data_IF_858703810006
#
_entry.id   IF_858703810006
#
_cell.length_a   1.000
_cell.length_b   1.000
_cell.length_c   1.000
_cell.angle_alpha   90.00
_cell.angle_beta   90.00
_cell.angle_gamma   90.00
#
_symmetry.space_group_name_H-M   'P 1'
#
loop_
_entity.id
_entity.type
_entity.pdbx_description
1 polymer ?
#
# COMPACT_ATOMS: atom_id res chain seq x y z
N UNK A 1 7.28 -41.77 62.92
CA UNK A 1 7.87 -41.21 62.84
C UNK A 1 7.00 -39.93 62.76
N UNK A 2 6.86 -38.89 63.56
CA UNK A 2 7.52 -37.53 63.99
C UNK A 2 8.13 -37.18 63.16
N UNK A 3 8.11 -35.80 62.96
CA UNK A 3 7.56 -34.80 63.59
C UNK A 3 7.89 -33.34 62.75
N UNK A 4 6.21 -32.77 62.76
CA UNK A 4 6.03 -31.48 63.90
C UNK A 4 6.97 -30.22 62.71
N UNK A 5 5.91 -28.53 62.83
CA UNK A 5 5.18 -28.15 63.17
C UNK A 5 5.16 -26.98 62.26
N UNK A 6 3.78 -25.96 62.14
CA UNK A 6 3.17 -25.58 63.46
C UNK A 6 3.06 -23.85 62.04
N UNK A 7 1.96 -23.79 62.12
CA UNK A 7 0.87 -22.75 62.76
C UNK A 7 1.32 -21.00 62.57
N UNK A 8 0.61 -20.29 61.65
CA UNK A 8 -0.35 -19.49 62.15
C UNK A 8 -0.46 -18.10 61.36
N UNK A 9 -1.60 -17.81 60.72
CA UNK A 9 -2.96 -17.00 61.03
C UNK A 9 -2.51 -15.45 61.41
N UNK A 10 -3.24 -14.34 60.70
CA UNK A 10 -4.83 -14.01 60.72
C UNK A 10 -4.94 -12.92 59.89
N UNK A 11 -5.88 -12.86 59.62
CA UNK A 11 -6.27 -11.93 58.64
C UNK A 11 -6.60 -10.24 58.87
N UNK A 12 -6.67 -9.12 58.03
CA UNK A 12 -8.32 -8.28 58.07
C UNK A 12 -7.68 -6.74 58.58
N UNK A 13 -7.98 -5.87 57.85
CA UNK A 13 -9.30 -5.13 58.48
C UNK A 13 -8.61 -3.74 57.07
N UNK A 14 -10.25 -3.03 56.89
CA UNK A 14 -11.01 -1.87 56.16
C UNK A 14 -9.65 -0.71 56.73
N UNK A 15 -10.09 0.15 55.45
CA UNK A 15 -9.63 1.68 55.66
C UNK A 15 -10.04 2.78 54.55
N UNK A 16 -11.37 2.97 54.77
CA UNK A 16 -11.54 4.28 53.57
C UNK A 16 -11.17 5.33 53.92
N UNK A 17 -9.92 6.42 53.28
CA UNK A 17 -10.39 7.46 53.17
C UNK A 17 -9.97 8.98 52.29
N UNK A 18 -10.73 9.83 51.78
CA UNK A 18 -10.19 10.60 50.89
C UNK A 18 -9.45 11.73 51.38
N UNK A 19 -8.94 12.39 50.88
CA UNK A 19 -8.41 13.76 51.45
C UNK A 19 -7.20 14.26 50.11
N UNK A 20 -7.86 15.72 49.85
CA UNK A 20 -6.97 16.44 48.82
C UNK A 20 -5.36 16.69 49.42
N UNK A 21 -4.55 16.59 48.29
CA UNK A 21 -3.53 17.90 48.71
C UNK A 21 -2.82 18.39 47.39
N UNK A 22 -3.19 19.34 47.10
CA UNK A 22 -2.47 20.39 46.00
C UNK A 22 -0.73 19.99 46.32
N UNK A 23 0.08 20.21 45.34
CA UNK A 23 1.47 20.93 45.12
C UNK A 23 1.18 21.31 43.60
N UNK A 24 1.57 23.32 43.73
CA UNK A 24 1.89 24.03 42.44
C UNK A 24 3.19 24.01 42.97
N UNK A 25 4.27 24.33 42.30
CA UNK A 25 5.47 25.20 42.13
C UNK A 25 6.03 25.50 40.55
N UNK A 26 5.67 27.46 41.01
CA UNK A 26 6.02 27.81 39.18
C UNK A 26 7.71 27.63 38.91
N UNK A 27 7.96 28.50 38.07
CA UNK A 27 9.27 28.63 37.20
C UNK A 27 8.64 30.10 36.33
N UNK A 28 8.63 30.97 36.79
CA UNK A 28 9.22 32.45 36.08
C UNK A 28 9.25 32.88 34.80
N UNK A 29 8.43 34.19 35.06
CA UNK A 29 8.68 34.89 33.52
C UNK A 29 10.25 35.45 32.90
N UNK A 30 10.45 35.76 32.53
CA UNK A 30 11.30 36.15 31.72
C UNK A 30 10.86 37.15 30.20
N UNK A 31 10.48 38.65 30.37
CA UNK A 31 9.72 39.65 29.57
C UNK A 31 11.53 40.39 29.26
N UNK A 32 11.37 40.51 28.04
CA UNK A 32 11.78 41.85 27.64
C UNK A 32 11.89 41.90 26.28
N UNK A 33 11.56 43.01 24.86
CA UNK A 33 11.14 44.22 25.11
C UNK A 33 10.92 44.71 23.79
N UNK A 34 9.71 45.70 23.17
CA UNK A 34 9.03 45.64 22.47
C UNK A 34 9.89 46.63 21.29
N UNK A 35 9.68 46.77 20.03
CA UNK A 35 10.19 47.69 19.14
C UNK A 35 8.70 47.90 17.84
N UNK A 36 8.33 48.81 17.98
CA UNK A 36 7.08 49.50 17.49
C UNK A 36 8.18 50.32 16.28
N UNK A 37 7.77 50.47 15.19
CA UNK A 37 6.56 50.33 14.04
C UNK A 37 7.73 50.83 13.01
N UNK A 38 6.74 50.76 11.51
CA UNK A 38 6.89 51.22 10.20
C UNK A 38 5.31 50.74 9.24
N UNK A 39 4.54 51.39 8.92
CA UNK A 39 3.38 51.03 8.64
C UNK A 39 3.30 51.75 7.25
N UNK A 40 2.95 51.45 5.94
CA UNK A 40 2.31 51.82 4.96
C UNK A 40 2.50 51.12 3.38
N UNK A 41 1.27 50.78 2.68
CA UNK A 41 0.48 50.94 2.47
C UNK A 41 -0.63 49.81 1.42
N UNK A 42 -1.66 50.03 2.15
CA UNK A 42 -3.04 49.15 1.58
C UNK A 42 -3.22 48.86 0.36
N UNK A 43 -3.71 47.73 -0.36
CA UNK A 43 -5.12 47.46 -0.92
C UNK A 43 -5.75 46.56 -0.07
N UNK A 44 -7.24 46.61 -0.35
CA UNK A 44 -8.35 45.69 0.41
C UNK A 44 -8.68 44.66 -0.40
N UNK A 45 -9.63 43.89 1.29
CA UNK A 45 -10.77 42.67 0.91
C UNK A 45 -10.16 41.13 0.91
N UNK A 46 -11.12 40.67 2.10
CA UNK A 46 -11.83 40.78 3.08
C UNK A 46 -12.35 39.47 3.49
N UNK A 47 -12.52 39.53 5.16
CA UNK A 47 -12.97 38.42 6.00
C UNK A 47 -13.72 37.28 6.00
N UNK A 48 -14.00 35.82 5.91
CA UNK A 48 -14.49 35.12 7.13
C UNK A 48 -16.46 35.35 6.48
N UNK A 49 -16.89 34.74 5.40
CA UNK A 49 -18.38 34.47 5.74
C UNK A 49 -18.58 32.83 4.91
N UNK A 50 -18.71 32.00 5.99
CA UNK A 50 -19.87 30.38 5.77
C UNK A 50 -21.03 31.32 5.27
N UNK A 51 -21.56 30.57 4.20
CA UNK A 51 -22.94 30.86 3.96
C UNK A 51 -23.88 29.90 3.75
N UNK A 52 -24.69 28.49 4.45
CA UNK A 52 -25.33 28.07 3.75
C UNK A 52 -25.96 28.16 2.40
N UNK A 53 -26.65 26.77 2.08
CA UNK A 53 -27.40 26.96 0.93
C UNK A 53 -28.80 25.92 1.33
N UNK A 54 -29.81 26.29 2.13
CA UNK A 54 -30.51 25.21 2.65
C UNK A 54 -31.35 24.17 1.65
N UNK A 55 -31.63 23.27 2.53
CA UNK A 55 -32.90 22.60 1.91
C UNK A 55 -33.54 21.71 3.43
N UNK A 56 -34.87 22.10 3.21
CA UNK A 56 -35.65 21.86 3.93
C UNK A 56 -35.90 20.52 4.05
N UNK A 57 -36.51 20.13 5.12
CA UNK A 57 -37.29 19.67 5.97
C UNK A 57 -38.08 18.13 5.32
N UNK A 58 -37.91 16.87 5.91
CA UNK A 58 -38.63 15.78 6.05
C UNK A 58 -38.33 14.94 5.39
N UNK A 59 -37.87 13.41 6.11
CA UNK A 59 -38.56 12.33 5.75
C UNK A 59 -37.74 11.23 7.21
N UNK A 60 -37.75 11.73 8.22
CA UNK A 60 -38.15 10.91 9.54
C UNK A 60 -38.15 9.90 9.57
N UNK A 61 -37.17 8.54 9.19
CA UNK A 61 -36.78 7.44 9.18
C UNK A 61 -35.31 7.21 10.38
N UNK A 62 -35.80 6.78 11.43
CA UNK A 62 -35.07 6.38 12.26
C UNK A 62 -33.83 5.19 12.20
N UNK A 63 -33.02 4.78 10.96
CA UNK A 63 -32.16 3.95 10.97
C UNK A 63 -31.56 3.48 12.35
N UNK A 64 -31.66 2.82 13.56
CA UNK A 64 -30.73 3.26 14.72
C UNK A 64 -29.58 1.96 14.78
N UNK A 65 -29.72 1.61 13.19
CA UNK A 65 -28.35 0.58 13.12
C UNK A 65 -27.00 1.13 12.94
N UNK A 66 -27.19 2.71 11.75
CA UNK A 66 -25.78 3.17 11.72
C UNK A 66 -25.22 3.64 12.63
N UNK A 67 -25.82 4.59 14.11
CA UNK A 67 -25.21 4.86 14.83
C UNK A 67 -24.30 3.78 15.87
N UNK A 68 -24.80 2.35 15.60
CA UNK A 68 -23.71 1.90 16.55
C UNK A 68 -22.85 1.21 15.72
N UNK A 69 -22.45 1.59 14.37
CA UNK A 69 -21.34 1.06 13.76
C UNK A 69 -20.49 2.04 13.84
N UNK A 70 -20.40 3.47 13.61
CA UNK A 70 -19.53 4.90 13.92
C UNK A 70 -18.51 4.65 14.98
N UNK A 71 -19.21 4.07 16.28
CA UNK A 71 -18.77 3.96 17.33
C UNK A 71 -17.41 3.02 17.55
N UNK A 72 -17.80 2.03 17.05
CA UNK A 72 -16.52 1.21 17.24
C UNK A 72 -15.17 0.86 16.65
N UNK A 73 -15.67 1.92 15.27
CA UNK A 73 -14.25 2.23 13.90
C UNK A 73 -13.60 3.40 14.29
N UNK A 74 -14.07 4.42 15.02
CA UNK A 74 -13.44 5.88 15.40
C UNK A 74 -12.14 5.63 16.02
N UNK A 75 -10.81 5.12 15.45
CA UNK A 75 -9.74 5.04 15.43
C UNK A 75 -9.93 6.80 15.79
N UNK A 76 -9.57 7.28 16.60
CA UNK A 76 -9.23 8.98 16.69
C UNK A 76 -7.97 9.47 16.12
N UNK A 77 -8.71 9.81 15.19
CA UNK A 77 -7.36 10.85 14.39
C UNK A 77 -6.44 11.62 15.01
N UNK A 78 -6.82 11.90 16.52
CA UNK A 78 -5.52 12.30 17.30
C UNK A 78 -4.49 11.23 17.57
N UNK A 79 -5.17 9.92 17.97
CA UNK A 79 -4.38 9.00 18.55
C UNK A 79 -3.72 8.53 17.45
N UNK A 80 -4.18 8.16 15.99
CA UNK A 80 -3.22 7.90 14.83
C UNK A 80 -2.18 8.76 14.28
N UNK A 81 -2.64 9.94 14.47
CA UNK A 81 -1.62 11.01 14.39
C UNK A 81 -0.68 11.15 15.60
N UNK A 82 -0.80 10.94 16.57
CA UNK A 82 0.42 11.00 17.59
C UNK A 82 1.25 10.00 17.59
N UNK A 83 0.36 8.76 17.17
CA UNK A 83 1.63 7.23 16.86
C UNK A 83 2.72 7.49 15.83
N UNK A 84 2.03 8.24 14.47
CA UNK A 84 2.34 8.63 13.44
C UNK A 84 3.45 9.36 13.79
N UNK A 85 3.57 10.17 14.56
CA UNK A 85 4.29 11.11 15.21
C UNK A 85 5.97 11.09 16.23
N UNK A 86 5.52 10.13 16.89
CA UNK A 86 6.24 9.70 18.32
C UNK A 86 6.75 8.33 18.34
N UNK A 87 6.60 7.76 17.26
CA UNK A 87 6.82 6.35 17.00
C UNK A 87 8.01 6.60 15.83
N UNK A 88 8.95 6.11 16.02
CA UNK A 88 10.05 6.18 14.79
C UNK A 88 9.51 5.60 13.35
N UNK A 89 9.76 6.08 12.29
CA UNK A 89 9.11 5.83 11.32
C UNK A 89 8.97 4.16 10.81
N UNK A 90 8.95 3.11 11.50
CA UNK A 90 8.25 2.10 11.15
C UNK A 90 7.55 1.78 10.37
N UNK A 91 7.69 1.00 9.17
CA UNK A 91 6.41 1.20 8.04
C UNK A 91 5.59 0.50 9.20
N UNK A 92 4.42 0.49 8.43
CA UNK A 92 3.19 -0.28 8.95
C UNK A 92 3.23 -0.93 8.22
N UNK A 93 2.60 -2.57 8.40
CA UNK A 93 1.92 -3.18 7.50
C UNK A 93 1.23 -2.72 6.27
N UNK A 94 1.66 -2.66 5.37
CA UNK A 94 1.11 -2.21 3.66
C UNK A 94 0.42 -3.02 3.24
N UNK A 95 -0.49 -2.66 2.38
CA UNK A 95 -0.79 -3.36 0.96
C UNK A 95 0.75 -3.08 0.33
N UNK A 96 1.52 -4.37 0.18
CA UNK A 96 2.35 -4.54 -0.62
C UNK A 96 2.35 -3.94 -2.47
N UNK A 97 0.89 -3.62 -2.55
CA UNK A 97 0.38 -3.56 -3.92
C UNK A 97 1.18 -2.46 -4.28
N UNK A 98 0.47 -1.83 -3.21
CA UNK A 98 1.13 -0.10 -3.36
C UNK A 98 2.58 0.25 -3.76
N UNK A 99 3.56 -0.29 -2.79
CA UNK A 99 5.14 -0.03 -2.51
C UNK A 99 5.37 -1.03 -3.96
N UNK A 100 4.39 -1.86 -4.73
CA UNK A 100 4.95 -2.37 -6.62
C UNK A 100 4.28 -1.51 -7.01
N UNK A 101 3.69 -0.81 -7.39
CA UNK A 101 3.27 -0.25 -8.35
C UNK A 101 3.89 1.18 -8.10
N UNK A 102 4.54 1.56 -7.03
CA UNK A 102 5.52 2.96 -6.91
C UNK A 102 6.57 2.54 -7.30
N UNK A 103 7.56 1.39 -7.13
CA UNK A 103 8.61 0.75 -8.15
C UNK A 103 8.37 0.70 -9.52
N UNK A 104 7.30 0.10 -9.95
CA UNK A 104 6.71 -0.61 -11.53
C UNK A 104 6.57 0.92 -11.94
N UNK A 105 5.76 2.36 -12.03
CA UNK A 105 5.75 3.34 -12.12
C UNK A 105 6.82 3.93 -12.10
N UNK A 106 7.60 4.23 -11.36
CA UNK A 106 9.29 4.30 -11.53
C UNK A 106 10.10 3.91 -12.35
N UNK A 107 9.99 2.22 -12.72
CA UNK A 107 10.43 1.90 -13.59
C UNK A 107 10.07 2.56 -15.44
N UNK A 108 8.61 2.12 -15.30
CA UNK A 108 7.58 2.94 -16.94
C UNK A 108 7.71 4.35 -17.30
N UNK A 109 8.33 4.86 -15.66
CA UNK A 109 8.35 6.66 -15.91
C UNK A 109 10.08 6.65 -16.77
N UNK A 110 10.79 5.99 -16.40
CA UNK A 110 12.20 6.25 -17.06
C UNK A 110 12.16 5.42 -18.60
N UNK A 111 11.19 4.19 -18.60
CA UNK A 111 11.28 4.10 -20.15
C UNK A 111 10.37 4.73 -21.18
N UNK A 112 9.33 5.60 -20.43
CA UNK A 112 8.53 6.41 -21.30
C UNK A 112 9.09 7.70 -21.92
N UNK A 113 10.39 8.43 -20.61
CA UNK A 113 10.89 9.51 -21.16
C UNK A 113 11.89 9.03 -21.87
N UNK A 114 12.44 7.70 -22.03
CA UNK A 114 13.99 7.37 -23.02
C UNK A 114 13.29 6.91 -24.60
N UNK A 115 11.75 6.22 -24.77
CA UNK A 115 11.25 5.86 -25.42
C UNK A 115 10.24 6.47 -26.25
N UNK A 116 9.63 7.47 -25.48
CA UNK A 116 8.21 7.94 -25.68
C UNK A 116 6.72 7.17 -25.83
N UNK A 117 6.86 6.28 -24.98
CA UNK A 117 5.87 5.61 -24.68
C UNK A 117 6.46 4.02 -24.19
N UNK A 118 5.48 3.28 -23.59
CA UNK A 118 6.29 1.41 -23.14
C UNK A 118 4.96 0.65 -23.76
N UNK A 119 5.49 -0.59 -24.01
CA UNK A 119 4.40 -1.84 -24.19
C UNK A 119 4.50 -2.94 -22.98
N UNK A 120 3.84 -4.30 -23.68
CA UNK A 120 3.96 -5.42 -23.04
C UNK A 120 4.75 -5.63 -22.20
N UNK A 121 6.03 -5.93 -22.86
CA UNK A 121 7.39 -6.19 -22.61
C UNK A 121 8.32 -5.58 -21.03
N UNK A 122 7.69 -3.93 -21.69
CA UNK A 122 7.97 -3.45 -20.67
C UNK A 122 7.28 -3.01 -19.49
N UNK A 123 5.52 -3.36 -19.58
CA UNK A 123 5.43 -3.49 -18.25
C UNK A 123 5.53 -4.51 -17.28
N UNK A 124 5.68 -6.31 -18.21
CA UNK A 124 5.73 -7.14 -17.49
C UNK A 124 7.68 -7.07 -17.15
N UNK A 125 8.67 -5.66 -17.33
CA UNK A 125 9.70 -6.08 -17.19
C UNK A 125 9.77 -5.20 -15.98
N UNK A 126 9.18 -3.88 -15.80
CA UNK A 126 8.61 -3.01 -14.65
C UNK A 126 8.32 -3.92 -13.40
N UNK A 127 7.12 -4.95 -13.65
CA UNK A 127 6.42 -5.64 -12.56
C UNK A 127 7.76 -6.97 -12.00
N UNK A 128 8.16 -7.57 -12.98
CA UNK A 128 9.51 -8.17 -12.74
C UNK A 128 10.97 -7.37 -11.66
N UNK A 129 10.98 -5.92 -12.49
CA UNK A 129 11.48 -5.63 -11.45
C UNK A 129 11.31 -4.88 -9.86
N UNK A 130 9.73 -4.44 -10.08
CA UNK A 130 9.41 -4.02 -8.51
C UNK A 130 9.61 -4.95 -7.74
N UNK A 131 8.69 -6.43 -8.03
CA UNK A 131 9.07 -7.69 -7.32
C UNK A 131 10.49 -7.60 -6.79
N UNK A 132 11.52 -8.09 -7.37
CA UNK A 132 12.73 -8.28 -7.34
C UNK A 132 13.39 -6.97 -6.49
N UNK A 133 13.28 -6.00 -6.74
CA UNK A 133 13.54 -5.11 -5.81
C UNK A 133 13.23 -4.88 -4.31
N UNK A 134 12.00 -4.70 -4.35
CA UNK A 134 10.87 -5.03 -2.94
C UNK A 134 11.64 -6.63 -2.03
N UNK A 135 11.65 -7.80 -2.60
CA UNK A 135 11.81 -8.87 -2.69
C UNK A 135 13.97 -8.35 -1.96
N UNK A 136 14.29 -8.00 -2.74
CA UNK A 136 15.97 -7.80 -2.55
C UNK A 136 15.62 -7.35 -0.82
N UNK A 137 14.76 -5.94 -1.00
CA UNK A 137 14.97 -4.19 0.13
C UNK A 137 14.66 -5.75 1.46
N UNK A 138 13.59 -6.47 1.28
CA UNK A 138 13.12 -7.15 2.55
C UNK A 138 13.78 -8.21 3.06
N UNK A 139 14.60 -9.07 2.30
CA UNK A 139 15.74 -9.82 2.70
C UNK A 139 16.60 -9.34 3.47
N UNK A 140 17.46 -8.40 2.61
CA UNK A 140 18.88 -7.90 3.26
C UNK A 140 18.48 -7.03 4.84
N UNK A 141 17.16 -6.22 4.46
CA UNK A 141 16.96 -5.72 5.17
C UNK A 141 17.04 -6.24 6.81
N UNK A 142 16.24 -7.55 6.33
CA UNK A 142 15.91 -8.68 7.96
C UNK A 142 17.41 -9.09 8.34
N UNK A 143 17.96 -9.41 7.21
CA UNK A 143 19.53 -9.69 7.22
C UNK A 143 20.65 -9.03 8.07
N UNK A 144 20.51 -7.96 7.85
CA UNK A 144 21.45 -6.97 8.23
C UNK A 144 20.96 -6.21 9.54
N UNK A 145 19.56 -6.37 9.94
CA UNK A 145 18.88 -6.56 11.35
C UNK A 145 18.80 -4.35 10.67
N UNK A 146 18.64 -4.16 10.04
CA UNK A 146 18.41 -3.01 9.67
C UNK A 146 16.48 -2.66 9.19
N UNK A 147 15.72 -3.69 9.26
CA UNK A 147 14.58 -3.73 8.81
C UNK A 147 13.63 -3.93 10.09
N UNK A 148 12.68 -3.52 10.46
CA UNK A 148 11.29 -3.54 11.41
C UNK A 148 9.97 -2.87 11.13
N UNK A 149 9.49 -4.23 11.00
CA UNK A 149 7.87 -3.55 10.42
C UNK A 149 6.75 -4.32 11.47
N UNK A 150 5.81 -3.25 11.86
CA UNK A 150 5.10 -3.78 13.08
C UNK A 150 3.57 -3.87 12.75
N UNK A 151 3.13 -5.04 12.99
CA UNK A 151 1.71 -5.53 12.54
C UNK A 151 1.08 -5.30 14.19
N UNK A 152 -0.55 -4.40 14.04
CA UNK A 152 -1.16 -4.85 15.00
C UNK A 152 -2.35 -5.84 14.92
N UNK A 153 -2.29 -7.31 14.97
CA UNK A 153 -2.95 -8.68 14.78
C UNK A 153 -4.04 -8.52 15.76
N UNK A 154 -4.73 -7.43 17.04
CA UNK A 154 -5.43 -6.92 17.27
C UNK A 154 -5.72 -5.75 18.27
N UNK A 155 -6.55 -5.35 16.97
CA UNK A 155 -7.07 -3.96 16.24
C UNK A 155 -8.04 -2.98 18.57
N UNK A 156 -8.42 -4.05 19.06
CA UNK A 156 -8.99 -3.90 20.33
C UNK A 156 -7.74 -3.82 21.29
N UNK A 157 -6.79 -4.74 21.27
CA UNK A 157 -5.73 -4.39 22.50
C UNK A 157 -4.64 -3.31 22.03
N UNK A 158 -4.77 -3.08 20.66
CA UNK A 158 -3.88 -2.11 20.21
C UNK A 158 -1.97 -2.88 20.58
N UNK A 159 -2.19 -4.09 21.01
CA UNK A 159 -0.69 -4.90 20.70
C UNK A 159 -0.09 -4.81 19.69
N UNK A 160 1.12 -4.34 19.62
CA UNK A 160 1.81 -4.39 18.31
C UNK A 160 2.69 -5.73 18.36
N UNK A 161 3.35 -6.24 17.37
CA UNK A 161 4.45 -7.70 17.32
C UNK A 161 5.39 -7.29 15.76
N UNK A 162 6.35 -7.36 15.94
CA UNK A 162 7.20 -7.77 14.79
C UNK A 162 6.73 -8.50 14.21
N UNK A 163 6.76 -8.31 12.50
CA UNK A 163 6.61 -9.22 11.59
C UNK A 163 7.99 -9.67 11.31
N UNK A 164 8.03 -11.45 11.06
CA UNK A 164 8.77 -12.31 10.75
C UNK A 164 9.09 -11.79 9.05
N UNK A 165 10.50 -12.50 8.79
CA UNK A 165 10.70 -11.97 7.21
C UNK A 165 9.55 -12.96 6.41
N UNK A 166 9.07 -14.43 6.73
CA UNK A 166 8.50 -14.64 5.80
C UNK A 166 6.85 -14.28 5.96
N UNK A 167 6.20 -14.16 6.78
CA UNK A 167 5.00 -12.77 6.72
C UNK A 167 5.17 -11.76 5.85
N UNK A 168 6.11 -11.04 5.94
CA UNK A 168 6.60 -9.74 5.20
C UNK A 168 6.57 -10.17 3.66
N UNK A 169 7.35 -10.98 3.55
CA UNK A 169 7.41 -11.84 1.76
C UNK A 169 5.86 -12.50 1.20
N UNK A 170 5.96 -13.27 2.44
CA UNK A 170 3.63 -13.52 2.34
C UNK A 170 2.97 -12.06 2.02
N UNK A 171 3.01 -11.50 2.66
CA UNK A 171 2.46 -10.16 2.60
C UNK A 171 2.81 -9.44 0.94
N UNK A 172 4.19 -9.63 0.44
CA UNK A 172 4.54 -8.86 -0.59
C UNK A 172 4.70 -9.98 -1.98
N UNK A 173 4.08 -11.36 -1.69
CA UNK A 173 3.91 -12.36 -2.57
C UNK A 173 2.03 -11.95 -3.12
N UNK A 174 1.74 -11.73 -1.99
CA UNK A 174 -0.02 -11.44 -1.95
C UNK A 174 -0.24 -9.83 -2.92
N UNK A 175 0.74 -9.12 -2.34
CA UNK A 175 0.56 -7.96 -3.49
C UNK A 175 0.97 -8.17 -4.63
N UNK A 176 1.74 -8.83 -4.96
CA UNK A 176 2.02 -9.15 -6.81
C UNK A 176 1.21 -10.28 -7.52
N UNK A 177 0.38 -10.91 -6.73
CA UNK A 177 -0.81 -11.63 -6.86
C UNK A 177 -2.03 -10.45 -7.19
N UNK A 178 -2.10 -9.53 -6.71
CA UNK A 178 -3.06 -8.50 -6.76
C UNK A 178 -2.86 -7.60 -8.36
N UNK A 179 -1.05 -7.40 -8.33
CA UNK A 179 -0.40 -6.69 -9.33
C UNK A 179 -1.26 -7.02 -11.07
N UNK A 180 -0.84 -8.81 -10.87
CA UNK A 180 -0.72 -9.81 -12.20
C UNK A 180 -2.38 -9.36 -12.24
N UNK A 181 -3.31 -9.88 -11.38
CA UNK A 181 -4.94 -9.28 -11.38
C UNK A 181 -5.27 -7.81 -12.25
N UNK A 182 -4.58 -6.96 -11.59
CA UNK A 182 -4.99 -5.64 -12.30
C UNK A 182 -4.00 -5.60 -13.64
N UNK A 183 -2.79 -6.19 -14.11
CA UNK A 183 -3.10 -6.52 -15.86
C UNK A 183 -3.41 -7.16 -16.27
N UNK A 184 -4.19 -8.36 -15.96
CA UNK A 184 -5.12 -8.88 -16.39
C UNK A 184 -6.49 -8.30 -16.83
N UNK A 185 -7.23 -7.24 -15.84
CA UNK A 185 -7.87 -6.51 -15.64
C UNK A 185 -7.58 -5.24 -17.43
N UNK A 186 -6.46 -4.68 -17.33
CA UNK A 186 -5.96 -3.81 -18.08
C UNK A 186 -6.31 -4.53 -19.85
N UNK A 187 -5.52 -5.81 -19.95
CA UNK A 187 -5.65 -6.54 -20.89
C UNK A 187 -7.17 -6.18 -21.54
N UNK A 188 -8.28 -7.25 -20.52
CA UNK A 188 -9.59 -7.25 -20.69
C UNK A 188 -10.23 -5.64 -20.92
N UNK A 189 -9.72 -4.45 -20.59
CA UNK A 189 -10.43 -3.21 -21.11
C UNK A 189 -9.53 -2.74 -22.03
N UNK A 190 -8.36 -3.29 -22.89
CA UNK A 190 -7.63 -2.87 -23.91
C UNK A 190 -9.03 -3.84 -25.01
N UNK A 191 -9.25 -5.01 -25.12
CA UNK A 191 -9.82 -5.83 -25.76
C UNK A 191 -11.32 -4.98 -25.96
N UNK A 192 -12.34 -4.61 -24.91
CA UNK A 192 -13.36 -4.12 -25.13
C UNK A 192 -13.42 -2.89 -25.73
N UNK A 193 -11.90 -2.22 -25.52
CA UNK A 193 -12.12 -0.99 -26.10
C UNK A 193 -11.89 -1.18 -27.55
N UNK A 194 -11.20 -2.04 -28.04
CA UNK A 194 -10.67 -2.11 -29.87
C UNK A 194 -12.09 -2.64 -30.32
N UNK A 195 -12.76 -3.44 -29.38
CA UNK A 195 -14.43 -3.73 -30.11
C UNK A 195 -14.69 -2.98 -30.15
N UNK A 196 -15.52 -1.95 -29.24
CA UNK A 196 -16.28 -0.84 -29.20
C UNK A 196 -15.63 0.35 -30.30
N UNK A 197 -14.04 0.54 -30.90
CA UNK A 197 -14.05 1.26 -31.93
C UNK A 197 -14.04 0.74 -33.59
N UNK A 198 -14.38 -0.68 -33.19
CA UNK A 198 -14.73 -1.50 -34.16
C UNK A 198 -16.12 -1.13 -34.51
N UNK A 199 -17.13 -1.24 -33.61
CA UNK A 199 -18.89 -1.29 -33.73
C UNK A 199 -18.89 0.42 -34.02
N UNK A 200 -18.48 0.93 -33.25
CA UNK A 200 -18.91 3.04 -33.04
C UNK A 200 -18.01 3.54 -34.28
N UNK A 201 -17.28 3.15 -34.57
CA UNK A 201 -15.97 3.91 -35.72
C UNK A 201 -16.04 3.36 -37.04
N UNK A 202 -16.45 2.65 -37.19
CA UNK A 202 -16.21 1.28 -38.56
C UNK A 202 -14.80 0.77 -38.41
N UNK A 203 -13.90 0.79 -37.61
CA UNK A 203 -12.28 1.05 -37.97
C UNK A 203 -12.38 -0.94 -37.73
N UNK A 204 -11.52 -1.01 -39.04
CA UNK A 204 -10.80 -2.35 -39.35
C UNK A 204 -10.35 -2.90 -38.11
N UNK A 205 -10.26 -3.88 -37.59
CA UNK A 205 -9.33 -4.50 -36.71
C UNK A 205 -8.33 -5.38 -37.27
N UNK A 206 -7.74 -5.38 -36.76
CA UNK A 206 -6.80 -6.64 -37.54
C UNK A 206 -6.97 -8.25 -37.40
N UNK A 207 -7.03 -8.73 -38.34
CA UNK A 207 -7.41 -10.49 -38.54
C UNK A 207 -7.14 -11.12 -37.28
N UNK A 208 -5.52 -10.88 -36.62
CA UNK A 208 -5.26 -11.12 -35.97
C UNK A 208 -5.69 -11.09 -33.93
N UNK A 209 -6.47 -9.90 -34.53
CA UNK A 209 -7.25 -9.35 -33.12
C UNK A 209 -8.16 -11.22 -32.64
N UNK A 210 -8.55 -11.59 -33.33
CA UNK A 210 -9.77 -12.13 -33.35
C UNK A 210 -9.21 -13.82 -32.96
N UNK A 211 -7.62 -13.84 -32.77
CA UNK A 211 -6.84 -15.01 -32.91
C UNK A 211 -7.16 -15.94 -31.82
N UNK A 212 -7.06 -15.17 -30.52
CA UNK A 212 -7.38 -15.70 -29.61
C UNK A 212 -7.80 -15.12 -28.59
N UNK A 213 -8.75 -15.58 -27.87
CA UNK A 213 -9.71 -15.40 -26.26
C UNK A 213 -8.81 -14.81 -25.12
N UNK A 214 -9.62 -13.30 -24.92
CA UNK A 214 -8.54 -12.63 -24.05
C UNK A 214 -8.19 -13.45 -22.64
N UNK A 215 -9.17 -14.71 -22.46
CA UNK A 215 -8.80 -15.62 -21.16
C UNK A 215 -7.39 -16.05 -21.27
N UNK A 216 -7.30 -16.40 -22.55
CA UNK A 216 -6.10 -16.86 -23.06
C UNK A 216 -5.03 -16.05 -22.74
N UNK A 217 -5.00 -14.93 -22.83
CA UNK A 217 -3.93 -13.75 -22.89
C UNK A 217 -4.08 -13.66 -21.05
N UNK A 218 -4.57 -13.32 -21.06
CA UNK A 218 -4.84 -13.40 -18.98
C UNK A 218 -4.00 -14.36 -18.47
N UNK A 219 -4.22 -15.76 -18.82
CA UNK A 219 -3.54 -17.35 -18.50
C UNK A 219 -2.05 -16.81 -19.03
N UNK A 220 -1.80 -16.35 -20.15
CA UNK A 220 -0.72 -16.19 -20.52
C UNK A 220 0.40 -15.11 -19.40
N UNK A 221 -0.19 -13.56 -19.23
CA UNK A 221 -0.04 -12.89 -18.89
C UNK A 221 0.43 -13.32 -17.08
N UNK A 222 -0.27 -13.95 -16.63
CA UNK A 222 -0.11 -14.40 -15.40
C UNK A 222 1.04 -15.48 -14.98
N UNK A 223 1.11 -16.49 -15.90
CA UNK A 223 1.92 -17.87 -15.68
C UNK A 223 3.19 -17.23 -16.27
N UNK A 224 3.16 -16.16 -17.05
CA UNK A 224 4.45 -15.29 -17.55
C UNK A 224 5.13 -14.93 -16.15
N UNK A 225 3.94 -14.02 -14.75
CA UNK A 225 5.10 -12.72 -14.01
C UNK A 225 4.94 -14.66 -12.63
N UNK A 226 4.25 -15.39 -12.84
CA UNK A 226 4.56 -16.47 -11.56
C UNK A 226 5.92 -17.11 -11.79
N UNK A 227 5.79 -17.92 -13.18
CA UNK A 227 7.69 -18.64 -13.51
C UNK A 227 8.59 -17.21 -13.48
N UNK A 228 8.57 -16.27 -13.41
CA UNK A 228 9.32 -15.40 -13.30
C UNK A 228 9.72 -15.17 -11.93
N UNK A 229 8.46 -14.98 -11.19
CA UNK A 229 8.93 -15.11 -9.48
C UNK A 229 9.63 -16.39 -9.25
N UNK A 230 9.11 -17.56 -9.46
CA UNK A 230 9.24 -19.09 -9.21
C UNK A 230 11.22 -19.01 -9.58
N UNK A 231 11.29 -18.68 -10.89
CA UNK A 231 13.13 -18.93 -11.44
C UNK A 231 13.61 -17.57 -10.27
N UNK A 232 13.44 -16.50 -10.31
CA UNK A 232 14.07 -15.22 -9.30
C UNK A 232 14.27 -15.75 -7.91
N UNK A 233 13.18 -16.31 -7.40
CA UNK A 233 13.40 -16.86 -5.51
C UNK A 233 14.56 -18.24 -6.08
N UNK A 234 14.46 -18.93 -6.92
CA UNK A 234 15.73 -20.06 -7.33
C UNK A 234 16.28 -19.80 -7.25
N UNK A 235 16.89 -18.51 -8.07
CA UNK A 235 18.14 -17.90 -8.35
C UNK A 235 18.87 -17.58 -7.13
N UNK A 236 17.67 -16.49 -6.51
CA UNK A 236 18.12 -15.52 -5.33
C UNK A 236 18.61 -16.72 -4.40
N UNK A 237 18.27 -17.40 -3.89
CA UNK A 237 18.62 -18.52 -3.15
C UNK A 237 20.27 -19.00 -3.42
N UNK A 238 20.48 -19.62 -4.40
CA UNK A 238 21.67 -19.58 -5.36
C UNK A 238 22.73 -18.67 -5.14
N UNK A 239 22.33 -17.35 -5.53
CA UNK A 239 23.30 -16.30 -6.06
C UNK A 239 23.12 -15.14 -4.73
N UNK A 240 22.32 -15.19 -3.73
CA UNK A 240 22.50 -14.39 -2.91
C UNK A 240 22.08 -12.84 -3.24
N UNK A 241 20.54 -12.64 -4.53
CA UNK A 241 20.20 -11.44 -5.04
C UNK A 241 21.26 -10.90 -6.55
N UNK A 242 22.74 -11.57 -6.84
CA UNK A 242 23.13 -11.26 -8.04
C UNK A 242 22.44 -11.65 -9.13
N UNK A 243 21.05 -11.06 -9.67
CA UNK A 243 20.42 -11.75 -10.42
C UNK A 243 20.19 -10.34 -11.77
N UNK A 244 20.51 -11.35 -12.88
CA UNK A 244 19.93 -10.36 -13.73
C UNK A 244 18.61 -10.07 -14.29
N UNK A 245 17.75 -9.59 -13.97
CA UNK A 245 16.52 -9.32 -13.78
C UNK A 245 15.55 -9.21 -15.23
N UNK A 246 16.52 -8.26 -16.33
CA UNK A 246 16.01 -8.60 -17.52
C UNK A 246 16.57 -9.64 -18.15
N UNK A 247 17.73 -9.86 -18.21
CA UNK A 247 17.94 -11.15 -18.75
C UNK A 247 16.98 -12.86 -18.31
N UNK A 248 16.76 -12.65 -17.14
CA UNK A 248 15.68 -13.64 -16.42
C UNK A 248 14.34 -13.73 -17.39
N UNK A 249 13.51 -11.71 -17.48
CA UNK A 249 12.30 -12.11 -17.49
C UNK A 249 12.62 -11.68 -18.68
N UNK A 250 13.18 -11.90 -19.60
CA UNK A 250 13.12 -11.66 -21.45
C UNK A 250 13.39 -13.46 -21.56
N UNK A 251 13.87 -14.36 -20.92
CA UNK A 251 14.15 -15.75 -20.80
C UNK A 251 12.55 -16.54 -20.59
N UNK A 252 12.02 -15.91 -19.56
CA UNK A 252 10.36 -16.46 -19.59
C UNK A 252 9.55 -15.87 -20.68
N UNK A 253 9.73 -15.01 -21.45
CA UNK A 253 8.73 -14.40 -22.47
C UNK A 253 9.38 -15.57 -23.20
N UNK A 254 10.52 -15.38 -23.96
CA UNK A 254 10.70 -16.45 -24.84
C UNK A 254 11.04 -17.70 -24.68
N UNK A 255 10.50 -18.40 -23.84
CA UNK A 255 10.04 -19.23 -23.53
C UNK A 255 8.57 -19.86 -23.47
N UNK A 256 8.14 -19.31 -23.17
CA UNK A 256 6.31 -18.82 -23.23
C UNK A 256 6.14 -19.09 -24.95
N UNK A 257 4.43 -19.19 -24.65
CA UNK A 257 3.56 -19.16 -25.54
C UNK A 257 4.00 -18.14 -26.84
N UNK A 258 4.66 -18.17 -27.87
CA UNK A 258 5.32 -16.55 -28.67
C UNK A 258 4.01 -16.12 -29.97
N UNK A 259 3.07 -17.01 -29.72
CA UNK A 259 2.02 -16.64 -30.33
C UNK A 259 1.37 -15.54 -29.80
N UNK A 260 0.58 -15.97 -28.71
CA UNK A 260 0.24 -15.46 -26.83
C UNK A 260 0.87 -14.09 -26.98
N UNK A 261 1.99 -14.24 -26.71
CA UNK A 261 3.30 -13.02 -26.49
C UNK A 261 2.80 -11.98 -27.42
N UNK A 262 2.87 -12.35 -28.85
CA UNK A 262 2.25 -11.06 -29.89
C UNK A 262 1.24 -10.79 -29.53
N UNK A 263 0.24 -11.85 -29.60
CA UNK A 263 -0.93 -10.98 -29.06
C UNK A 263 -1.10 -10.01 -27.90
N UNK A 264 -0.35 -10.55 -27.24
CA UNK A 264 -0.62 -9.13 -25.87
C UNK A 264 0.26 -8.04 -25.99
N UNK A 265 1.49 -8.42 -27.03
CA UNK A 265 2.13 -6.73 -27.40
C UNK A 265 1.07 -6.21 -28.73
N UNK A 266 0.62 -6.41 -29.19
CA UNK A 266 -0.88 -5.92 -29.95
C UNK A 266 -1.52 -5.58 -29.51
N UNK A 267 -2.39 -5.91 -27.71
CA UNK A 267 -3.37 -5.23 -27.03
C UNK A 267 -3.01 -4.60 -26.79
N UNK A 268 -1.38 -4.61 -26.36
CA UNK A 268 -0.79 -3.70 -25.61
C UNK A 268 -0.24 -2.20 -26.70
N UNK A 269 -0.34 -2.45 -27.94
CA UNK A 269 0.65 -1.69 -28.71
C UNK A 269 0.93 -0.17 -28.92
N UNK A 270 -0.07 0.24 -27.84
CA UNK A 270 0.66 1.79 -27.14
C UNK A 270 0.28 2.13 -26.07
N UNK A 271 -0.18 1.98 -24.72
CA UNK A 271 -0.53 2.20 -23.65
C UNK A 271 -0.36 3.99 -23.32
N UNK A 272 0.03 4.81 -24.68
CA UNK A 272 0.73 6.17 -24.88
C UNK A 272 -0.85 6.78 -25.21
N UNK A 273 -1.76 6.73 -25.26
CA UNK A 273 -3.34 7.38 -25.47
C UNK A 273 -4.08 7.16 -24.03
N UNK A 274 -3.86 7.46 -22.87
CA UNK A 274 -4.77 8.50 -22.44
C UNK A 274 -4.45 9.62 -21.65
N UNK A 275 -4.46 10.58 -22.63
CA UNK A 275 -4.57 11.69 -22.20
C UNK A 275 -5.74 12.49 -21.64
#
# INVERSE_FOLDING_TARGET
MHIGFGQNTVSSLYGHQKGDHMKTIELSHKKHKANESQEKMTVTSGKDACRRIGHSDEADGENQENAYIHDRFALDAGYANYIRETVPKTTWSKDYLQELWDEETKYLKSIRESKNGYGFDDIGMGAAYAYSTMYQKIVEGYRNGTREVYVCDDSESGKRRLLSMDEELEKLNKGFDELIKWDKMVAKSQKQNAENKQKFQNTKLDESFDAFDINQACDYIQDSYLEFRSLYLEQYERTGGNIDIKSLFSYVLRSGNQDMHKYCEFLFEKIGFIV
#
